data_IF_996147232004
#
_entry.id   IF_996147232004
#
_cell.length_a   1.000
_cell.length_b   1.000
_cell.length_c   1.000
_cell.angle_alpha   90.00
_cell.angle_beta   90.00
_cell.angle_gamma   90.00
#
_symmetry.space_group_name_H-M   'P 1'
#
loop_
_entity.id
_entity.type
_entity.pdbx_description
1 polymer ?
#
# COMPACT_ATOMS: atom_id res chain seq x y z
N UNK A 1 -1.78 -19.09 -2.54
CA UNK A 1 -1.01 -17.85 -2.67
C UNK A 1 0.76 -18.38 -2.24
N UNK A 2 1.66 -17.82 -3.47
CA UNK A 2 2.93 -18.42 -3.54
C UNK A 2 3.47 -17.90 -1.99
N UNK A 3 4.48 -18.79 -1.34
CA UNK A 3 5.41 -18.54 -0.44
C UNK A 3 6.35 -17.84 -0.25
N UNK A 4 6.57 -16.38 -1.09
CA UNK A 4 7.22 -15.63 -1.50
C UNK A 4 7.43 -14.21 -0.77
N UNK A 5 5.75 -13.72 -0.17
CA UNK A 5 5.43 -12.48 0.18
C UNK A 5 5.72 -12.08 1.62
N UNK A 6 5.79 -13.22 2.53
CA UNK A 6 6.16 -12.71 4.19
C UNK A 6 7.30 -12.48 4.77
N UNK A 7 8.74 -12.56 4.25
CA UNK A 7 9.74 -12.41 4.22
C UNK A 7 10.61 -11.56 3.96
N UNK A 8 10.59 -10.66 3.02
CA UNK A 8 11.27 -9.85 2.52
C UNK A 8 10.52 -8.97 1.47
N UNK A 9 9.16 -8.86 1.49
CA UNK A 9 8.51 -7.73 0.93
C UNK A 9 8.60 -5.90 1.11
N UNK A 10 9.76 -5.39 0.34
CA UNK A 10 9.50 -4.37 -0.25
C UNK A 10 8.42 -3.43 -0.55
N UNK A 11 7.79 -4.17 -1.18
CA UNK A 11 6.99 -4.25 -2.30
C UNK A 11 5.65 -4.64 -2.33
N UNK A 12 4.40 -3.74 -2.33
CA UNK A 12 2.84 -4.02 -2.74
C UNK A 12 2.75 -3.84 -4.05
N UNK A 13 2.44 -4.80 -4.73
CA UNK A 13 1.79 -4.82 -6.27
C UNK A 13 0.50 -4.34 -6.08
N UNK A 14 0.28 -3.20 -6.89
CA UNK A 14 -1.42 -2.63 -7.18
C UNK A 14 -1.90 -2.71 -8.43
N UNK A 15 -3.12 -2.71 -8.75
CA UNK A 15 -4.10 -2.86 -9.74
C UNK A 15 -3.24 -1.96 -10.73
N UNK A 16 -2.37 -1.87 -12.20
CA UNK A 16 -2.25 -1.08 -13.08
C UNK A 16 -3.31 -0.35 -13.59
N UNK A 17 -4.04 -0.99 -13.37
CA UNK A 17 -5.62 0.07 -14.19
C UNK A 17 -5.87 1.17 -13.34
N UNK A 18 -6.01 0.62 -11.96
CA UNK A 18 -6.44 1.84 -10.91
C UNK A 18 -5.20 2.96 -10.62
N UNK A 19 -3.97 2.39 -11.07
CA UNK A 19 -3.07 3.10 -10.69
C UNK A 19 -3.37 4.15 -11.85
N UNK A 20 -3.40 3.53 -12.57
CA UNK A 20 -3.45 4.58 -14.20
C UNK A 20 -5.01 5.52 -14.02
N UNK A 21 -5.70 5.24 -14.21
CA UNK A 21 -6.95 6.09 -13.87
C UNK A 21 -6.43 6.94 -13.02
N UNK A 22 -5.93 6.80 -11.12
CA UNK A 22 -6.55 7.26 -10.20
C UNK A 22 -5.10 8.07 -9.49
N UNK A 23 -3.84 7.36 -9.97
CA UNK A 23 -2.24 8.03 -9.45
C UNK A 23 -1.45 8.36 -10.37
N UNK A 24 -0.57 9.40 -10.30
CA UNK A 24 0.26 9.91 -11.18
C UNK A 24 1.55 8.85 -11.77
N UNK A 25 1.98 8.79 -13.09
CA UNK A 25 3.14 7.73 -13.37
C UNK A 25 4.33 7.64 -12.75
N UNK A 26 4.39 8.41 -11.69
CA UNK A 26 5.82 9.00 -10.95
C UNK A 26 6.37 8.79 -9.35
N UNK A 27 7.17 8.66 -9.08
CA UNK A 27 7.20 7.99 -7.69
C UNK A 27 6.34 9.49 -6.90
N UNK A 28 6.06 9.30 -5.62
CA UNK A 28 4.87 10.14 -5.07
C UNK A 28 5.11 9.72 -3.77
N UNK A 29 5.14 10.56 -2.42
CA UNK A 29 4.71 10.21 -1.21
C UNK A 29 3.49 9.71 -1.22
N UNK A 30 2.90 9.08 -0.49
CA UNK A 30 1.23 8.34 -0.45
C UNK A 30 1.19 8.14 1.70
N UNK A 31 0.37 8.80 1.61
CA UNK A 31 0.22 8.32 3.64
C UNK A 31 -1.07 7.53 3.59
N UNK A 32 -0.73 5.92 4.29
CA UNK A 32 -1.65 5.16 4.56
C UNK A 32 -2.14 5.76 5.90
N UNK A 33 -3.44 5.73 5.75
CA UNK A 33 -4.77 6.16 6.91
C UNK A 33 -5.11 5.00 7.35
N UNK A 34 -5.10 4.51 9.10
CA UNK A 34 -5.63 3.01 9.27
C UNK A 34 -7.12 3.33 9.38
N UNK A 35 -8.10 2.51 9.86
CA UNK A 35 -9.43 2.64 10.57
C UNK A 35 -9.74 2.90 12.18
N UNK A 36 -8.50 2.96 12.40
CA UNK A 36 -7.86 3.73 13.90
C UNK A 36 -7.77 5.15 13.22
N UNK A 37 -7.40 5.78 12.55
CA UNK A 37 -6.94 7.43 12.14
C UNK A 37 -5.58 7.40 12.02
N UNK A 38 -4.71 6.42 11.99
CA UNK A 38 -3.05 6.23 12.23
C UNK A 38 -2.77 6.30 11.05
N UNK A 39 -1.77 7.62 10.83
CA UNK A 39 -1.16 7.68 9.64
C UNK A 39 0.29 7.35 9.14
N UNK A 40 0.24 6.87 8.28
CA UNK A 40 2.06 6.08 8.02
C UNK A 40 2.35 6.39 6.68
N UNK A 41 3.63 7.44 6.65
CA UNK A 41 4.07 7.29 5.37
C UNK A 41 4.88 5.87 4.47
N UNK A 42 4.01 6.17 3.09
CA UNK A 42 4.75 5.24 2.38
C UNK A 42 4.82 6.00 0.78
N UNK A 43 5.81 5.38 -0.26
CA UNK A 43 6.32 5.71 -1.39
C UNK A 43 5.47 4.56 -2.43
N UNK A 44 4.78 5.84 -3.23
CA UNK A 44 4.05 5.43 -4.30
C UNK A 44 5.21 4.97 -5.51
N UNK A 45 5.01 4.36 -6.37
CA UNK A 45 6.34 4.17 -7.60
C UNK A 45 5.31 4.29 -8.72
N UNK A 46 5.17 4.62 -9.08
CA UNK A 46 4.31 4.65 -10.17
C UNK A 46 4.71 4.04 -11.29
N UNK A 47 5.62 4.06 -11.78
CA UNK A 47 6.50 2.89 -12.83
C UNK A 47 6.86 1.86 -13.06
N UNK A 48 6.46 0.71 -11.53
CA UNK A 48 5.90 -0.51 -10.86
C UNK A 48 4.96 -0.53 -10.83
N UNK A 49 3.67 0.44 -10.37
CA UNK A 49 2.15 0.52 -10.16
C UNK A 49 2.72 -0.20 -8.88
N UNK A 50 2.86 0.16 -7.44
CA UNK A 50 3.16 0.11 -6.32
C UNK A 50 3.98 0.44 -4.76
N UNK A 51 3.39 0.43 -3.79
CA UNK A 51 4.00 0.86 -2.62
C UNK A 51 5.62 0.09 -2.35
N UNK A 52 6.47 1.16 -1.87
CA UNK A 52 7.28 0.76 -1.12
C UNK A 52 7.86 1.90 -0.24
N UNK A 53 8.73 1.75 0.58
CA UNK A 53 9.73 2.86 1.27
C UNK A 53 8.90 2.91 2.44
N UNK A 54 7.82 2.38 2.90
CA UNK A 54 7.25 2.45 3.98
C UNK A 54 6.21 1.58 4.53
N UNK A 55 5.22 0.72 3.56
CA UNK A 55 4.86 -0.39 3.34
C UNK A 55 5.16 -1.28 4.47
N UNK A 56 6.58 -1.38 4.46
CA UNK A 56 7.32 -2.44 5.93
C UNK A 56 6.82 -2.27 6.84
N UNK A 57 6.89 -0.97 7.25
CA UNK A 57 6.67 -0.45 8.31
C UNK A 57 5.26 -0.63 9.25
N UNK A 58 4.20 -0.21 8.24
CA UNK A 58 2.99 -0.45 8.38
C UNK A 58 2.46 -1.97 8.69
N UNK A 59 3.06 -3.07 7.39
CA UNK A 59 3.00 -3.89 7.64
C UNK A 59 3.35 -4.80 9.11
N UNK A 60 4.40 -4.26 9.33
CA UNK A 60 4.88 -4.68 10.97
C UNK A 60 4.29 -4.30 12.01
N UNK A 61 3.19 -3.18 11.27
CA UNK A 61 2.98 -2.79 12.83
C UNK A 61 1.17 -3.10 12.77
N UNK A 62 0.83 -3.77 11.65
CA UNK A 62 -0.81 -4.43 11.90
C UNK A 62 -0.12 -5.86 11.86
N UNK A 63 1.14 -6.52 12.26
CA UNK A 63 0.89 -7.88 11.89
C UNK A 63 0.10 -8.83 10.64
N UNK A 64 0.69 -7.83 9.55
CA UNK A 64 -0.05 -8.70 8.06
C UNK A 64 0.66 -10.07 8.31
N UNK A 65 -0.14 -10.57 7.75
CA UNK A 65 0.28 -11.98 7.44
C UNK A 65 -0.10 -12.68 5.80
N UNK A 66 0.60 -13.54 4.66
CA UNK A 66 -0.15 -14.12 4.08
C UNK A 66 -1.41 -14.49 4.02
N UNK A 67 -2.30 -13.71 3.94
CA UNK A 67 -3.76 -13.91 3.62
C UNK A 67 -4.76 -13.31 4.39
N UNK A 68 -4.38 -12.51 4.83
CA UNK A 68 -5.30 -11.12 5.52
C UNK A 68 -4.80 -10.25 3.97
N UNK A 69 -6.40 -9.37 4.15
CA UNK A 69 -7.03 -8.72 3.44
C UNK A 69 -7.33 -7.40 3.49
N UNK A 70 -6.83 -6.35 2.66
CA UNK A 70 -6.89 -5.26 2.47
C UNK A 70 -7.70 -4.16 1.37
N UNK A 71 -8.56 -3.39 2.03
CA UNK A 71 -8.99 -2.67 0.82
C UNK A 71 -8.71 -1.28 0.99
N UNK A 72 -7.64 -1.23 -0.37
CA UNK A 72 -7.41 0.53 -0.52
C UNK A 72 -8.35 1.36 -0.92
N UNK A 73 -8.75 2.28 -0.42
CA UNK A 73 -10.11 3.30 -0.30
C UNK A 73 -8.85 4.55 -0.78
N UNK A 74 -8.96 5.48 -2.22
CA UNK A 74 -8.41 6.00 -2.51
C UNK A 74 -9.08 7.50 -1.51
N UNK A 75 -9.15 8.12 -0.45
CA UNK A 75 -9.53 9.26 -0.04
C UNK A 75 -8.86 10.44 -0.45
N UNK A 76 -7.60 10.62 -0.89
CA UNK A 76 -7.63 11.93 -1.39
C UNK A 76 -6.27 11.29 -2.26
N UNK A 77 -5.73 11.99 -3.29
CA UNK A 77 -4.73 12.13 -4.58
C UNK A 77 -3.71 11.10 -3.98
N UNK A 78 -3.25 11.78 -2.56
CA UNK A 78 -2.15 11.38 -1.59
C UNK A 78 -1.59 10.65 -0.56
N UNK A 79 -3.71 9.94 -0.56
CA UNK A 79 -3.58 9.26 0.90
C UNK A 79 -4.56 7.83 0.18
N UNK A 80 -4.27 7.49 1.25
CA UNK A 80 -4.96 5.49 0.82
C UNK A 80 -5.45 5.70 2.70
N UNK A 81 -6.94 4.81 2.41
CA UNK A 81 -7.73 4.59 3.59
C UNK A 81 -7.57 2.99 3.60
N UNK A 82 -6.73 2.40 4.29
CA UNK A 82 -6.64 0.98 4.68
C UNK A 82 -7.99 0.50 5.69
N UNK A 83 -8.55 -0.57 4.99
CA UNK A 83 -9.95 -1.34 5.80
C UNK A 83 -9.07 -3.19 6.04
N UNK A 84 -9.19 -3.42 6.87
CA UNK A 84 -8.77 -4.84 6.93
C UNK A 84 -10.30 -5.42 6.85
N UNK A 85 -10.22 -7.00 7.16
CA UNK A 85 -11.37 -7.45 6.03
C UNK A 85 -11.44 -9.26 6.73
#
# INVERSE_FOLDING_TARGET
MVRSHVSSCFWLGLPSSFCKDHLPPREHKMVLEDEEGVEFDAVYIGNRTGLSGGWRGFSMHHDLEDGDSLVFELAEPDRFKLIFC
#
